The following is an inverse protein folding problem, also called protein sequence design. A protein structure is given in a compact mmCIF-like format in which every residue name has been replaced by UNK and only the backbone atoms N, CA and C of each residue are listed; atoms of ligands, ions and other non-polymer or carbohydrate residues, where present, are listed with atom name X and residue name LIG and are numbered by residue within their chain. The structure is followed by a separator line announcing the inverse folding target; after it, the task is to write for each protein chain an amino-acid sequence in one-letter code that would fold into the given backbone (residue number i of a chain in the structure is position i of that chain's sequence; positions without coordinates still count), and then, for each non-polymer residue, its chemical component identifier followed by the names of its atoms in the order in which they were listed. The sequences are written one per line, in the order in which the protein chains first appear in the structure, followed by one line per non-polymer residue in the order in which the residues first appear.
data_IF_609568579015
#
_entry.id   IF_609568579015
#
_cell.length_a   1.000
_cell.length_b   1.000
_cell.length_c   1.000
_cell.angle_alpha   90.00
_cell.angle_beta   90.00
_cell.angle_gamma   90.00
#
_symmetry.space_group_name_H-M   'P 1'
#
loop_
_entity.id
_entity.type
_entity.pdbx_description
1 polymer ?
#
# COMPACT_ATOMS: atom_id res chain seq x y z
N UNK A 1 -8.37 10.37 -11.94
CA UNK A 1 -8.40 10.97 -13.06
C UNK A 1 -8.07 12.84 -12.92
N UNK A 2 -8.87 13.49 -11.82
CA UNK A 2 -8.23 14.77 -11.36
C UNK A 2 -7.18 14.97 -11.04
N UNK A 3 -6.45 13.65 -10.19
CA UNK A 3 -5.20 14.23 -9.35
C UNK A 3 -4.23 13.59 -10.79
N UNK A 4 -4.42 12.95 -11.59
CA UNK A 4 -3.23 12.49 -12.89
C UNK A 4 -3.23 14.25 -13.58
N UNK A 5 -4.28 15.13 -13.48
CA UNK A 5 -3.79 16.38 -14.85
C UNK A 5 -3.34 17.36 -13.33
N UNK A 6 -3.85 17.09 -12.26
CA UNK A 6 -2.81 17.72 -11.21
C UNK A 6 -1.53 17.45 -11.23
N UNK A 7 -1.00 16.16 -11.43
CA UNK A 7 0.38 15.95 -11.34
C UNK A 7 0.92 15.89 -12.20
N UNK A 8 0.35 16.35 -13.54
CA UNK A 8 0.89 16.68 -14.85
C UNK A 8 1.18 18.35 -15.24
N UNK A 9 0.49 19.14 -14.11
CA UNK A 9 0.10 20.49 -14.18
C UNK A 9 1.59 21.27 -12.96
N UNK A 10 1.88 20.02 -11.87
CA UNK A 10 3.39 20.12 -11.41
C UNK A 10 4.46 20.20 -12.23
N UNK A 11 4.28 19.50 -13.41
CA UNK A 11 5.66 19.24 -14.42
C UNK A 11 6.64 18.15 -13.73
N UNK A 12 6.41 17.71 -12.76
CA UNK A 12 7.42 16.76 -11.90
C UNK A 12 7.52 15.54 -12.68
N UNK A 13 8.73 15.04 -13.09
CA UNK A 13 9.21 14.03 -13.65
C UNK A 13 9.65 13.03 -12.89
N UNK A 14 8.38 12.34 -12.27
CA UNK A 14 8.76 11.35 -11.10
C UNK A 14 9.73 10.38 -11.60
N UNK A 15 10.87 9.91 -11.09
CA UNK A 15 11.85 8.90 -10.94
C UNK A 15 10.92 7.77 -10.85
N UNK A 16 11.72 6.28 -11.95
CA UNK A 16 10.94 4.96 -11.64
C UNK A 16 10.75 4.46 -10.32
N UNK A 17 12.12 4.67 -9.52
CA UNK A 17 12.49 4.23 -8.15
C UNK A 17 12.02 5.02 -7.34
N UNK A 18 11.16 4.57 -6.35
CA UNK A 18 10.54 5.34 -5.22
C UNK A 18 11.49 5.76 -3.98
N UNK A 19 12.40 4.60 -3.68
CA UNK A 19 13.64 5.93 -2.87
C UNK A 19 14.36 6.95 -3.47
N UNK A 20 14.10 7.16 -4.26
CA UNK A 20 14.84 8.59 -5.51
C UNK A 20 13.16 9.44 -5.30
N UNK A 21 11.98 9.16 -4.50
CA UNK A 21 11.08 10.32 -4.36
C UNK A 21 10.89 10.53 -2.85
N UNK A 22 11.55 9.59 -1.79
CA UNK A 22 11.09 9.13 -0.10
C UNK A 22 12.75 9.65 0.32
N UNK A 23 12.74 10.46 1.29
CA UNK A 23 14.13 10.62 1.70
C UNK A 23 14.21 9.46 2.84
N UNK A 24 14.86 8.32 2.34
CA UNK A 24 15.26 7.51 3.74
C UNK A 24 16.19 7.27 4.40
N UNK A 25 16.90 8.45 5.09
CA UNK A 25 17.99 8.48 5.98
C UNK A 25 17.22 9.67 6.60
N UNK A 26 15.78 10.02 6.69
CA UNK A 26 14.67 10.28 7.96
C UNK A 26 13.77 9.56 8.33
N UNK A 27 13.55 9.98 9.41
CA UNK A 27 12.31 8.60 10.30
C UNK A 27 10.68 9.18 9.60
N UNK A 28 10.55 8.10 9.08
CA UNK A 28 9.10 8.11 8.92
C UNK A 28 9.30 8.34 7.20
N UNK A 29 10.30 8.66 6.62
CA UNK A 29 10.63 8.58 5.58
C UNK A 29 9.70 9.44 4.32
N UNK A 30 9.91 10.72 4.80
CA UNK A 30 8.95 12.08 4.13
C UNK A 30 9.62 12.03 2.69
N UNK A 31 8.61 12.69 2.09
CA UNK A 31 8.78 13.06 0.44
C UNK A 31 10.26 13.60 0.67
N UNK A 32 11.10 13.98 -0.47
CA UNK A 32 12.19 14.64 -0.44
C UNK A 32 11.76 16.58 -0.70
N UNK A 33 12.58 17.13 -0.61
CA UNK A 33 12.62 18.40 -0.45
C UNK A 33 12.16 19.30 -1.58
N UNK A 34 12.97 19.05 -2.83
CA UNK A 34 12.78 19.27 -3.67
C UNK A 34 11.61 18.91 -4.37
N UNK A 35 10.95 17.66 -4.27
CA UNK A 35 9.56 17.09 -4.58
C UNK A 35 8.54 17.45 -3.92
N UNK A 36 8.61 18.14 -2.07
CA UNK A 36 7.69 19.04 -1.40
C UNK A 36 7.91 20.64 -2.18
N UNK A 37 8.95 21.51 -2.25
CA UNK A 37 8.92 22.49 -3.24
C UNK A 37 8.52 22.39 -4.52
N UNK A 38 8.24 21.38 -5.26
CA UNK A 38 7.14 21.73 -6.46
C UNK A 38 5.17 21.30 -5.77
N UNK A 39 5.49 20.53 -5.21
CA UNK A 39 3.65 20.11 -4.91
C UNK A 39 3.36 20.74 -4.14
N UNK A 40 3.95 21.99 -3.26
CA UNK A 40 3.48 22.84 -2.18
C UNK A 40 3.38 23.96 -2.78
N UNK A 41 3.05 24.22 -3.56
CA UNK A 41 3.15 25.56 -4.38
C UNK A 41 1.49 26.22 -4.54
N UNK A 42 1.18 27.17 -3.70
CA UNK A 42 -0.36 27.28 -3.89
C UNK A 42 -0.78 28.02 -5.22
N UNK A 43 -0.11 28.27 -6.35
CA UNK A 43 -0.20 28.24 -7.36
C UNK A 43 -0.56 27.34 -8.27
N UNK A 44 -0.24 26.23 -7.68
CA UNK A 44 -0.48 25.06 -8.31
C UNK A 44 -2.18 24.36 -8.07
N UNK A 45 -2.24 24.40 -7.73
CA UNK A 45 -4.05 24.43 -7.43
C UNK A 45 -4.70 25.27 -8.02
N UNK A 46 -4.64 26.42 -7.88
CA UNK A 46 -5.15 27.71 -9.02
C UNK A 46 -4.65 27.30 -10.52
N UNK A 47 -3.64 27.22 -11.10
CA UNK A 47 -3.62 26.69 -12.06
C UNK A 47 -4.16 24.94 -12.40
N UNK A 48 -3.91 23.98 -11.80
CA UNK A 48 -4.52 22.93 -12.10
C UNK A 48 -6.51 22.92 -12.33
N UNK A 49 -6.82 23.95 -11.81
CA UNK A 49 -8.17 24.18 -11.50
C UNK A 49 -9.43 24.18 -13.11
N UNK A 50 -8.74 24.89 -13.87
CA UNK A 50 -9.42 24.71 -15.51
C UNK A 50 -9.24 23.11 -15.70
N UNK A 51 -7.92 22.76 -16.01
CA UNK A 51 -7.77 21.83 -16.57
C UNK A 51 -8.68 20.13 -16.01
N UNK A 52 -8.33 20.65 -14.46
CA UNK A 52 -9.45 19.15 -14.03
C UNK A 52 -11.00 19.76 -13.84
N UNK A 53 -11.24 20.58 -14.13
CA UNK A 53 -12.74 21.20 -14.38
C UNK A 53 -13.44 20.67 -16.09
N UNK A 54 -12.38 20.39 -16.92
CA UNK A 54 -12.48 20.57 -18.21
C UNK A 54 -12.75 18.79 -17.94
N UNK A 55 -11.93 17.91 -17.15
CA UNK A 55 -12.04 16.62 -17.18
C UNK A 55 -13.09 16.18 -16.62
N UNK A 56 -13.66 16.84 -15.27
CA UNK A 56 -14.64 16.79 -14.80
C UNK A 56 -16.04 16.70 -15.73
N UNK A 57 -16.45 17.76 -16.41
CA UNK A 57 -16.99 17.89 -17.23
C UNK A 57 -17.16 17.16 -18.38
N UNK A 58 -16.17 16.55 -18.75
CA UNK A 58 -16.28 15.43 -20.09
C UNK A 58 -16.28 13.96 -18.93
N UNK A 59 -16.33 13.59 -17.76
CA UNK A 59 -16.95 12.25 -17.03
C UNK A 59 -18.25 12.84 -17.32
N UNK A 60 -18.96 13.91 -16.26
CA UNK A 60 -20.35 14.14 -15.92
C UNK A 60 -21.36 14.03 -17.72
N UNK A 61 -20.35 14.14 -18.08
CA UNK A 61 -20.97 14.03 -19.66
C UNK A 61 -21.18 12.91 -20.34
N UNK A 62 -20.33 12.35 -20.14
CA UNK A 62 -20.33 10.74 -20.14
C UNK A 62 -21.40 10.30 -19.48
N UNK A 63 -21.85 10.31 -18.16
CA UNK A 63 -22.91 9.98 -17.76
C UNK A 63 -24.48 10.58 -17.58
N UNK A 64 -24.72 11.29 -18.52
CA UNK A 64 -25.61 11.99 -18.60
C UNK A 64 -26.13 13.09 -18.15
N UNK A 65 -24.60 13.97 -17.75
CA UNK A 65 -24.57 15.08 -16.48
C UNK A 65 -25.02 14.55 -15.01
N UNK A 66 -25.38 13.20 -14.64
CA UNK A 66 -25.52 12.74 -13.45
C UNK A 66 -24.48 12.56 -12.73
N UNK A 67 -24.53 13.70 -11.74
CA UNK A 67 -23.59 14.01 -10.93
C UNK A 67 -23.75 12.99 -9.89
N UNK A 68 -22.72 12.36 -8.64
CA UNK A 68 -23.28 11.17 -7.61
C UNK A 68 -23.71 12.31 -6.08
N UNK A 69 -24.60 12.12 -5.71
CA UNK A 69 -25.03 12.25 -4.39
C UNK A 69 -24.34 13.11 -3.51
N UNK A 70 -22.91 12.24 -3.00
CA UNK A 70 -22.21 12.46 -2.73
C UNK A 70 -21.29 13.89 -3.32
N UNK A 71 -21.25 14.47 -4.34
CA UNK A 71 -20.49 15.23 -4.59
C UNK A 71 -20.81 16.21 -4.57
N UNK A 72 -20.17 17.35 -4.17
CA UNK A 72 -20.44 19.04 -4.00
C UNK A 72 -20.86 19.22 -5.56
N UNK A 73 -21.23 20.67 -5.83
CA UNK A 73 -20.69 21.90 -6.53
C UNK A 73 -19.62 21.18 -7.86
N UNK A 74 -19.96 20.99 -9.19
CA UNK A 74 -18.19 20.48 -9.65
C UNK A 74 -17.26 21.64 -9.32
N UNK A 75 -17.45 23.06 -9.52
CA UNK A 75 -16.21 23.84 -9.10
C UNK A 75 -15.61 23.90 -7.81
N UNK A 76 -16.63 23.69 -6.86
CA UNK A 76 -16.41 23.37 -5.42
C UNK A 76 -15.47 22.15 -5.13
N UNK A 77 -15.82 21.09 -5.94
CA UNK A 77 -15.22 19.75 -5.47
C UNK A 77 -14.01 19.45 -6.36
N UNK A 78 -14.18 20.51 -7.45
CA UNK A 78 -12.33 20.48 -7.99
C UNK A 78 -11.35 21.29 -7.34
N UNK A 79 -12.42 22.18 -6.72
CA UNK A 79 -11.32 23.47 -5.96
C UNK A 79 -10.34 22.33 -4.70
N UNK A 80 -11.75 21.39 -4.06
CA UNK A 80 -11.16 20.53 -3.22
C UNK A 80 -10.35 19.43 -3.09
N UNK A 81 -10.35 18.80 -4.47
CA UNK A 81 -9.65 17.94 -5.09
C UNK A 81 -7.79 18.03 -4.99
N UNK A 82 -8.40 19.77 -5.52
CA UNK A 82 -6.59 20.69 -6.22
C UNK A 82 -6.02 20.45 -4.85
N UNK A 83 -6.91 21.20 -3.85
CA UNK A 83 -6.15 21.38 -2.71
C UNK A 83 -5.74 20.52 -1.40
N UNK A 84 -6.14 19.34 -1.87
CA UNK A 84 -6.45 18.42 -1.16
C UNK A 84 -4.80 17.19 -1.67
N UNK A 85 -4.45 17.58 -3.10
CA UNK A 85 -3.84 16.72 -3.68
C UNK A 85 -2.07 16.49 -3.35
N UNK A 86 -1.71 17.28 -3.18
CA UNK A 86 -0.27 17.40 -1.91
C UNK A 86 -0.38 16.46 -1.32
N UNK A 87 -1.34 16.40 -0.75
CA UNK A 87 -1.28 15.75 0.99
C UNK A 87 -1.89 13.90 0.66
N UNK A 88 -2.49 13.90 -0.74
CA UNK A 88 -3.24 12.41 -0.81
C UNK A 88 -1.80 11.88 -2.04
N UNK A 89 -0.81 12.84 -2.70
CA UNK A 89 -0.14 11.95 -3.21
C UNK A 89 1.07 11.61 -2.15
N UNK A 90 1.26 12.41 -1.15
CA UNK A 90 2.20 11.84 0.34
C UNK A 90 1.90 10.62 0.75
N UNK A 91 0.28 10.73 1.12
CA UNK A 91 -0.26 9.37 1.69
C UNK A 91 -0.40 8.39 0.59
N UNK A 92 -0.63 8.70 -0.48
CA UNK A 92 -0.33 7.29 -1.68
C UNK A 92 1.32 6.48 -1.06
N UNK A 93 2.39 7.27 -0.69
CA UNK A 93 3.53 6.29 -0.26
C UNK A 93 3.25 5.82 1.03
N UNK A 94 2.25 5.91 2.42
CA UNK A 94 2.35 5.51 3.21
C UNK A 94 2.28 3.85 3.45
N UNK A 95 2.00 2.69 2.40
CA UNK A 95 1.56 1.69 2.54
C UNK A 95 3.38 1.04 2.10
N UNK A 96 4.05 2.09 0.83
CA UNK A 96 5.43 1.51 0.95
C UNK A 96 6.42 1.74 1.94
N UNK A 97 6.38 2.96 2.59
CA UNK A 97 6.73 3.28 4.51
C UNK A 97 6.31 2.08 5.05
N UNK A 98 5.49 1.80 5.49
CA UNK A 98 5.31 0.46 6.10
C UNK A 98 5.86 -0.79 6.11
N UNK A 99 5.77 -0.93 4.63
CA UNK A 99 6.60 -2.19 4.33
C UNK A 99 8.12 -2.17 4.43
N UNK A 100 8.31 -0.62 4.02
CA UNK A 100 9.78 -0.94 4.30
C UNK A 100 10.35 -0.88 5.63
N UNK A 101 10.14 -0.36 6.57
CA UNK A 101 9.68 0.30 7.96
C UNK A 101 10.11 -1.49 8.55
N UNK A 102 9.04 -1.84 8.33
CA UNK A 102 8.49 -3.53 8.65
C UNK A 102 10.07 -4.30 8.28
N UNK A 103 10.29 -4.18 6.94
CA UNK A 103 11.29 -4.93 6.31
C UNK A 103 12.60 -4.73 7.45
N UNK A 104 13.08 -3.49 7.54
CA UNK A 104 14.05 -2.95 7.88
C UNK A 104 14.10 -3.36 9.63
N UNK A 105 12.84 -3.27 10.19
CA UNK A 105 12.80 -3.68 11.36
C UNK A 105 13.10 -5.24 12.16
N UNK A 106 12.41 -5.97 11.15
CA UNK A 106 12.74 -7.69 11.07
C UNK A 106 14.26 -7.62 10.79
N UNK A 107 14.78 -7.29 9.90
CA UNK A 107 16.38 -7.12 8.89
C UNK A 107 17.34 -6.98 10.84
N UNK A 108 16.91 -5.73 11.66
CA UNK A 108 17.11 -5.37 12.68
C UNK A 108 17.28 -6.67 13.51
N UNK A 109 16.11 -6.91 14.51
CA UNK A 109 16.12 -7.52 15.02
C UNK A 109 16.61 -9.86 14.74
N UNK A 110 16.62 -9.56 13.26
CA UNK A 110 17.33 -10.95 12.76
C UNK A 110 18.90 -10.44 13.13
N UNK A 111 19.46 -9.17 12.67
CA UNK A 111 20.84 -9.26 13.23
C UNK A 111 20.95 -8.99 14.35
N UNK A 112 20.06 -8.41 15.29
CA UNK A 112 20.46 -8.48 16.59
C UNK A 112 20.43 -9.68 17.50
N UNK A 113 19.69 -10.75 17.48
CA UNK A 113 19.34 -12.25 17.70
C UNK A 113 20.75 -13.14 16.67
N UNK A 114 21.37 -12.33 15.42
CA UNK A 114 22.49 -12.99 15.46
C UNK A 114 23.69 -12.63 16.23
N UNK A 115 24.13 -11.94 16.67
CA UNK A 115 24.86 -11.49 17.88
C UNK A 115 24.42 -12.65 18.77
N UNK A 116 23.99 -13.15 19.44
CA UNK A 116 23.63 -14.17 20.80
C UNK A 116 24.38 -15.15 20.67
N UNK A 117 25.70 -15.32 21.74
CA UNK A 117 26.55 -16.34 22.01
C UNK A 117 25.37 -17.85 22.07
N UNK A 118 26.01 -18.91 21.87
CA UNK A 118 24.79 -20.27 22.49
C UNK A 118 24.21 -20.86 21.72
N UNK A 119 23.69 -20.16 20.45
CA UNK A 119 22.83 -20.00 19.73
C UNK A 119 22.78 -21.52 18.95
N UNK A 120 21.43 -22.60 18.70
CA UNK A 120 21.79 -24.01 18.37
C UNK A 120 22.21 -23.99 16.76
N UNK A 121 22.35 -24.57 15.90
CA UNK A 121 22.63 -24.25 14.60
C UNK A 121 21.52 -24.64 13.68
N UNK A 122 20.47 -24.81 14.62
CA UNK A 122 19.07 -25.15 14.03
C UNK A 122 18.44 -23.34 13.98
N UNK A 123 18.39 -22.42 15.03
CA UNK A 123 18.00 -21.17 15.57
C UNK A 123 19.63 -20.17 14.30
N UNK A 124 20.35 -20.60 14.33
CA UNK A 124 21.36 -19.91 13.28
C UNK A 124 20.90 -20.26 11.67
N UNK A 125 20.67 -20.99 11.47
CA UNK A 125 19.60 -20.63 10.11
C UNK A 125 18.72 -20.57 9.90
N UNK A 126 17.34 -20.59 11.12
CA UNK A 126 16.26 -19.25 11.14
C UNK A 126 16.45 -17.87 10.93
N UNK A 127 17.57 -17.65 11.65
CA UNK A 127 18.19 -16.06 11.68
C UNK A 127 18.88 -16.30 10.57
N UNK A 128 19.28 -16.41 9.81
CA UNK A 128 19.92 -16.28 8.77
C UNK A 128 19.08 -16.62 7.47
N UNK A 129 17.65 -17.45 7.65
CA UNK A 129 16.85 -17.54 6.56
C UNK A 129 15.63 -15.71 6.53
N UNK A 130 15.72 -15.39 7.96
CA UNK A 130 15.04 -14.11 8.33
C UNK A 130 15.80 -13.13 7.62
N UNK A 131 17.01 -12.76 7.61
CA UNK A 131 17.91 -11.85 7.30
C UNK A 131 17.89 -11.59 5.73
N UNK A 132 18.34 -12.72 5.03
CA UNK A 132 17.79 -13.22 3.78
C UNK A 132 16.77 -12.59 3.43
N UNK A 133 15.60 -13.05 3.59
CA UNK A 133 14.21 -12.32 3.83
C UNK A 133 13.91 -11.40 3.89
N UNK A 134 14.31 -10.93 5.10
CA UNK A 134 13.89 -9.51 5.17
C UNK A 134 14.77 -8.53 4.30
N UNK A 135 16.46 -8.67 3.87
CA UNK A 135 16.93 -8.31 2.89
C UNK A 135 16.63 -8.32 1.50
N UNK A 136 15.88 -9.40 1.03
CA UNK A 136 15.39 -9.69 -0.46
C UNK A 136 14.04 -8.20 -0.65
N UNK A 137 13.37 -8.52 0.89
CA UNK A 137 12.00 -7.46 0.93
C UNK A 137 12.54 -6.07 0.50
N UNK A 138 13.70 -5.41 1.30
CA UNK A 138 14.25 -4.46 1.20
C UNK A 138 14.45 -3.83 -0.02
N UNK A 139 15.47 -4.96 -0.76
CA UNK A 139 15.88 -4.64 -2.42
C UNK A 139 14.17 -4.81 -3.41
N UNK A 140 13.53 -5.64 -3.00
CA UNK A 140 12.46 -5.52 -3.82
C UNK A 140 11.95 -4.31 -3.88
N UNK A 141 11.81 -3.81 -2.95
CA UNK A 141 10.66 -2.30 -2.41
C UNK A 141 11.88 -1.06 -2.95
N UNK A 142 13.24 -0.82 -3.22
CA UNK A 142 13.97 -0.21 -3.32
C UNK A 142 14.06 -0.67 -5.03
N UNK A 143 14.10 -1.66 -5.57
CA UNK A 143 14.70 -1.72 -7.14
C UNK A 143 13.17 -1.68 -7.41
N UNK A 144 12.40 -0.45 -7.81
CA UNK A 144 11.33 -0.62 -8.90
C UNK A 144 11.46 -0.67 -10.64
N UNK A 145 13.22 -0.49 -10.77
CA UNK A 145 13.38 -0.56 -11.97
C UNK A 145 14.04 -2.17 -12.47
N UNK A 146 14.22 -3.25 -11.65
CA UNK A 146 15.13 -4.12 -11.99
C UNK A 146 14.15 -5.39 -12.36
N UNK A 147 13.12 -5.57 -12.68
CA UNK A 147 12.46 -6.53 -13.32
C UNK A 147 11.15 -5.90 -14.45
N UNK A 148 11.18 -6.27 -15.64
CA UNK A 148 10.51 -5.94 -16.20
C UNK A 148 8.54 -6.32 -15.61
N UNK A 149 7.91 -5.67 -14.34
CA UNK A 149 6.88 -5.99 -14.10
C UNK A 149 6.67 -5.72 -12.62
N UNK A 150 8.10 -4.83 -12.09
CA UNK A 150 7.97 -4.61 -10.81
C UNK A 150 6.85 -3.61 -10.13
N UNK A 151 6.22 -3.86 -9.38
CA UNK A 151 4.66 -3.62 -8.87
C UNK A 151 5.05 -1.87 -8.26
N UNK A 152 6.40 -1.85 -7.99
CA UNK A 152 7.03 -0.77 -7.00
C UNK A 152 7.20 0.01 -7.93
N UNK A 153 7.32 0.12 -9.01
CA UNK A 153 7.71 1.32 -10.23
C UNK A 153 6.68 2.26 -9.96
N UNK A 154 7.17 3.98 -9.59
CA UNK A 154 6.55 4.67 -9.00
C UNK A 154 4.82 4.95 -9.81
N UNK A 155 4.97 5.00 -11.00
CA UNK A 155 4.02 5.27 -11.50
C UNK A 155 2.95 4.26 -11.56
N UNK A 156 3.54 2.65 -11.38
CA UNK A 156 2.38 1.58 -11.74
C UNK A 156 2.02 1.55 -10.25
N UNK A 157 2.84 1.57 -9.05
CA UNK A 157 2.72 2.36 -7.64
C UNK A 157 1.59 2.72 -7.19
N UNK A 158 1.43 4.22 -7.65
CA UNK A 158 0.26 5.24 -7.32
C UNK A 158 -0.64 5.03 -7.94
N UNK A 159 -0.83 4.33 -9.45
CA UNK A 159 -2.36 3.31 -10.04
C UNK A 159 -2.39 2.72 -9.12
N UNK A 160 -1.88 1.45 -8.53
CA UNK A 160 -2.32 0.40 -7.30
C UNK A 160 -3.18 1.35 -6.34
N UNK A 161 -2.27 2.20 -5.78
CA UNK A 161 -2.87 2.87 -4.45
C UNK A 161 -4.16 3.97 -5.15
N UNK A 162 -4.19 4.06 -5.95
CA UNK A 162 -5.63 4.67 -6.37
C UNK A 162 -5.46 6.20 -6.56
N UNK A 163 -3.91 7.00 -6.59
CA UNK A 163 -4.03 8.10 -6.93
C UNK A 163 -4.00 8.61 -7.88
N UNK A 164 -3.52 7.60 -8.53
CA UNK A 164 -3.73 7.51 -10.53
C UNK A 164 -4.81 6.80 -11.18
N UNK A 165 -5.26 6.82 -12.36
CA UNK A 165 -6.33 6.38 -12.91
C UNK A 165 -5.43 4.62 -13.10
N UNK A 166 -5.82 3.62 -12.70
CA UNK A 166 -5.24 1.94 -12.89
C UNK A 166 -5.93 1.13 -13.56
N UNK A 167 -6.62 1.87 -14.56
CA UNK A 167 -7.35 0.34 -15.45
C UNK A 167 -7.20 -0.97 -15.30
N UNK A 168 -5.91 -1.14 -15.89
CA UNK A 168 -5.47 -2.44 -15.58
C UNK A 168 -4.58 -3.20 -14.40
N UNK A 169 -5.04 -2.49 -13.31
CA UNK A 169 -3.99 -2.82 -11.93
C UNK A 169 -4.87 -3.10 -11.06
N UNK A 170 -4.71 -4.05 -9.61
CA UNK A 170 -5.49 -4.40 -9.03
C UNK A 170 -5.59 -3.08 -7.98
N UNK A 171 -6.30 -2.46 -7.41
CA UNK A 171 -6.13 -1.63 -6.73
C UNK A 171 -6.22 -1.90 -5.32
N UNK A 172 -5.35 -1.33 -4.45
CA UNK A 172 -4.80 -1.79 -3.40
C UNK A 172 -4.78 -3.10 -2.84
N UNK A 173 -3.81 -3.76 -3.67
CA UNK A 173 -3.50 -5.51 -3.63
C UNK A 173 -2.81 -5.82 -2.12
N UNK A 174 -2.92 -6.60 -1.80
CA UNK A 174 -2.52 -8.00 -0.79
C UNK A 174 -1.55 -8.49 -1.52
N UNK A 175 -0.09 -8.46 -0.75
CA UNK A 175 1.03 -9.11 -1.33
C UNK A 175 0.77 -10.44 -0.65
N UNK A 176 1.68 -11.15 -1.04
CA UNK A 176 2.36 -13.14 -0.68
C UNK A 176 3.73 -12.78 -0.98
N UNK A 177 4.53 -13.16 0.16
CA UNK A 177 6.14 -13.24 0.00
C UNK A 177 6.01 -14.46 -0.24
N UNK A 178 6.79 -14.95 -1.10
CA UNK A 178 7.21 -16.41 -1.71
C UNK A 178 8.66 -16.20 -1.66
N UNK A 179 8.99 -16.88 -0.85
CA UNK A 179 10.76 -17.40 -0.77
C UNK A 179 11.15 -17.88 -1.72
N UNK A 180 12.43 -17.45 -2.04
CA UNK A 180 13.11 -18.26 -3.41
C UNK A 180 13.77 -19.28 -3.00
N UNK A 181 14.28 -20.28 -3.91
CA UNK A 181 15.47 -21.37 -3.47
C UNK A 181 16.72 -20.77 -4.24
N UNK A 182 17.13 -20.16 -2.93
CA UNK A 182 18.80 -20.24 -3.68
C UNK A 182 18.57 -18.77 -4.23
N UNK A 183 17.55 -17.99 -4.49
CA UNK A 183 16.89 -16.72 -5.34
C UNK A 183 16.36 -15.58 -4.38
N UNK A 184 16.73 -14.81 -4.51
CA UNK A 184 15.49 -13.48 -4.89
C UNK A 184 14.52 -13.65 -4.39
N UNK A 185 13.79 -13.94 -3.00
CA UNK A 185 12.19 -13.96 -2.94
C UNK A 185 11.31 -13.39 -4.04
N UNK A 186 10.02 -13.69 -4.31
CA UNK A 186 9.27 -13.07 -4.85
C UNK A 186 8.27 -12.43 -4.07
N UNK A 187 7.44 -11.06 -4.63
CA UNK A 187 6.09 -11.16 -4.44
C UNK A 187 4.67 -11.47 -5.16
N UNK A 188 3.64 -12.00 -4.76
CA UNK A 188 2.96 -12.60 -5.96
C UNK A 188 1.64 -11.18 -5.14
N UNK A 189 0.75 -10.54 -5.67
CA UNK A 189 -0.18 -9.65 -5.99
C UNK A 189 -1.24 -10.17 -6.01
N UNK A 190 -2.44 -10.14 -5.36
CA UNK A 190 -3.99 -9.75 -5.78
C UNK A 190 -4.22 -8.81 -5.20
N UNK A 191 -5.64 -8.74 -6.02
CA UNK A 191 -6.69 -7.80 -5.66
C UNK A 191 -7.38 -8.07 -4.21
N UNK A 192 -7.74 -7.26 -3.20
CA UNK A 192 -7.91 -7.79 -1.75
C UNK A 192 -9.19 -8.29 -1.87
N UNK A 193 -10.38 -8.50 -2.53
CA UNK A 193 -11.28 -8.93 -2.54
C UNK A 193 -10.86 -9.90 -2.97
N UNK A 194 -9.57 -10.76 -3.68
CA UNK A 194 -9.51 -12.00 -4.01
C UNK A 194 -8.74 -12.72 -3.11
N UNK A 195 -7.58 -12.05 -2.75
CA UNK A 195 -6.72 -12.16 -1.37
C UNK A 195 -7.21 -12.46 -0.23
N UNK A 196 -8.53 -12.14 0.40
CA UNK A 196 -9.17 -12.56 0.95
C UNK A 196 -9.74 -14.10 1.32
N UNK A 197 -9.47 -15.02 0.01
CA UNK A 197 -9.69 -16.06 0.05
C UNK A 197 -8.27 -16.91 -0.73
N UNK A 198 -7.93 -16.57 -1.37
CA UNK A 198 -6.57 -16.74 -1.72
C UNK A 198 -5.15 -16.73 -0.63
N UNK A 199 -5.44 -15.70 -0.31
CA UNK A 199 -4.26 -15.60 1.24
C UNK A 199 -4.66 -16.00 2.47
N UNK A 200 -5.79 -16.48 2.44
CA UNK A 200 -6.45 -16.53 3.85
C UNK A 200 -5.53 -18.11 4.72
N UNK A 201 -5.49 -18.19 5.98
CA UNK A 201 -4.82 -18.82 6.93
C UNK A 201 -4.74 -20.24 6.00
N UNK A 202 -3.76 -20.91 6.12
CA UNK A 202 -3.28 -22.02 5.50
C UNK A 202 -3.71 -22.52 4.15
N UNK A 203 -4.30 -21.21 2.85
CA UNK A 203 -4.58 -21.40 1.85
C UNK A 203 -3.16 -22.11 1.17
N UNK A 204 -3.35 -22.76 -0.02
CA UNK A 204 -2.57 -23.01 -0.34
C UNK A 204 -2.07 -22.11 -1.91
N UNK A 205 -0.95 -21.62 -2.43
CA UNK A 205 -0.46 -20.95 -3.52
C UNK A 205 0.32 -21.08 -4.72
N UNK A 206 -0.38 -21.20 -5.66
CA UNK A 206 0.70 -22.57 -6.90
C UNK A 206 1.13 -21.04 -7.41
N UNK A 207 2.96 -21.43 -7.63
CA UNK A 207 3.50 -20.49 -8.47
C UNK A 207 4.59 -21.17 -8.90
N UNK A 208 5.20 -20.86 -10.32
CA UNK A 208 6.32 -21.56 -10.64
C UNK A 208 6.39 -22.77 -10.45
N UNK A 209 5.52 -23.43 -10.63
CA UNK A 209 5.40 -25.22 -10.66
C UNK A 209 5.58 -25.71 -9.04
N UNK A 210 5.40 -25.16 -8.15
CA UNK A 210 5.11 -25.25 -6.60
C UNK A 210 4.16 -24.70 -6.13
N UNK A 211 4.01 -25.48 -4.70
CA UNK A 211 2.80 -25.28 -3.88
C UNK A 211 3.57 -24.20 -2.75
N UNK A 212 2.70 -23.31 -2.06
CA UNK A 212 3.61 -22.48 -0.83
C UNK A 212 2.13 -22.78 0.29
N UNK A 213 2.24 -23.01 1.15
CA UNK A 213 1.34 -22.67 2.25
C UNK A 213 1.06 -20.89 3.01
N UNK A 214 0.41 -20.42 2.98
CA UNK A 214 0.47 -19.28 3.58
C UNK A 214 0.45 -19.73 5.34
N UNK A 215 1.53 -19.02 5.89
CA UNK A 215 1.84 -19.81 7.15
C UNK A 215 1.22 -18.44 8.22
N UNK A 216 1.72 -16.91 7.75
CA UNK A 216 1.69 -15.99 8.58
C UNK A 216 1.18 -14.56 7.84
N UNK A 217 0.34 -14.13 8.45
CA UNK A 217 -0.07 -12.45 8.33
C UNK A 217 1.31 -11.52 8.97
N UNK A 218 1.61 -10.72 8.15
CA UNK A 218 2.48 -9.33 8.40
C UNK A 218 1.32 -8.16 8.81
N UNK A 219 1.61 -8.46 10.36
CA UNK A 219 0.79 -7.07 10.71
C UNK A 219 1.95 -5.31 10.72
N UNK A 220 1.96 -4.66 10.69
CA UNK A 220 2.36 -3.76 10.82
C UNK A 220 2.85 -3.51 12.31
N UNK A 221 4.28 -2.88 12.63
CA UNK A 221 4.82 -2.70 13.49
C UNK A 221 4.09 -2.06 14.92
N UNK A 222 3.45 -0.99 14.75
CA UNK A 222 2.35 -0.33 14.94
C UNK A 222 1.05 -1.02 15.46
N UNK A 223 1.16 -2.20 14.92
CA UNK A 223 -0.29 -2.73 15.65
C UNK A 223 0.37 -3.83 16.80
N UNK A 224 0.86 -4.34 17.35
CA UNK A 224 1.98 -4.75 18.71
C UNK A 224 1.82 -4.12 19.58
N UNK A 225 0.81 -4.58 20.61
CA UNK A 225 1.17 -3.80 21.91
C UNK A 225 2.40 -4.39 22.64
N UNK A 226 3.34 -3.54 23.49
CA UNK A 226 4.56 -4.05 24.35
C UNK A 226 4.59 -5.38 24.18
N UNK A 227 3.91 -6.32 25.29
CA UNK A 227 4.00 -6.89 25.57
C UNK A 227 3.93 -8.05 24.64
N UNK A 228 3.05 -7.95 23.32
CA UNK A 228 2.45 -8.91 22.15
C UNK A 228 1.02 -9.64 22.38
N UNK A 229 0.75 -9.28 23.40
CA UNK A 229 -0.62 -9.49 23.63
C UNK A 229 -1.81 -9.71 23.01
N UNK A 230 -1.60 -8.24 22.57
CA UNK A 230 -3.44 -7.94 22.12
C UNK A 230 -2.74 -7.36 20.06
N UNK A 231 -3.73 -7.32 19.63
CA UNK A 231 -3.42 -6.77 18.09
C UNK A 231 -4.24 -5.73 18.44
N UNK A 232 -3.69 -4.62 18.13
CA UNK A 232 -4.05 -3.30 18.05
C UNK A 232 -5.13 -3.03 16.24
N UNK A 233 -6.01 -3.12 17.52
CA UNK A 233 -7.17 -2.51 15.90
C UNK A 233 -7.28 -0.96 15.76
N UNK A 234 -7.65 -0.85 15.18
CA UNK A 234 -8.40 0.34 14.03
C UNK A 234 -9.97 0.74 13.80
N UNK A 235 -10.44 1.56 14.85
CA UNK A 235 -11.86 1.91 14.97
C UNK A 235 -12.01 2.64 13.42
N UNK A 236 -13.27 1.97 12.80
CA UNK A 236 -13.67 2.62 11.20
C UNK A 236 -14.79 3.25 11.52
N UNK A 237 -15.17 4.30 11.38
CA UNK A 237 -15.86 5.51 11.16
C UNK A 237 -16.77 5.42 9.79
N UNK A 238 -18.09 5.64 9.99
CA UNK A 238 -18.61 5.61 8.62
C UNK A 238 -19.66 7.43 8.71
N UNK A 239 -19.19 8.41 7.86
CA UNK A 239 -19.92 8.72 7.49
C UNK A 239 -21.62 8.65 7.15
N UNK A 240 -22.52 9.11 8.08
CA UNK A 240 -23.58 8.97 7.88
C UNK A 240 -24.73 9.66 6.65
N UNK A 241 -23.92 11.10 6.44
CA UNK A 241 -24.05 11.69 5.09
C UNK A 241 -24.17 10.55 3.73
N UNK A 242 -23.05 10.39 3.12
CA UNK A 242 -22.37 10.04 2.24
C UNK A 242 -21.73 8.59 2.09
N UNK A 243 -21.55 8.14 3.51
CA UNK A 243 -20.90 6.46 3.47
C UNK A 243 -19.62 6.42 3.14
N UNK A 244 -18.43 7.62 3.67
CA UNK A 244 -17.36 7.39 3.35
C UNK A 244 -16.72 6.81 4.48
N UNK A 245 -15.72 5.91 4.80
CA UNK A 245 -14.92 5.39 5.50
C UNK A 245 -13.64 6.02 5.89
N UNK A 246 -13.94 6.59 7.36
CA UNK A 246 -12.28 7.10 8.03
C UNK A 246 -11.79 5.93 9.00
N UNK A 247 -10.64 6.47 8.64
CA UNK A 247 -9.56 5.09 9.59
C UNK A 247 -9.17 6.45 11.06
N UNK A 248 -10.40 6.03 11.85
CA UNK A 248 -9.82 6.60 12.94
C UNK A 248 -10.85 7.80 13.15
N UNK A 249 -10.64 8.80 14.20
CA UNK A 249 -12.11 9.94 14.53
C UNK A 249 -11.76 11.15 13.57
N UNK A 250 -12.19 11.75 13.24
CA UNK A 250 -12.04 12.86 12.21
C UNK A 250 -13.33 14.19 12.96
N UNK A 251 -13.04 15.23 12.28
CA UNK A 251 -14.21 15.99 12.89
C UNK A 251 -14.90 16.20 11.89
N UNK A 252 -14.36 16.05 9.89
CA UNK A 252 -15.28 16.36 9.27
C UNK A 252 -14.93 15.40 8.10
N UNK A 253 -15.88 14.70 7.69
CA UNK A 253 -16.32 14.07 6.49
C UNK A 253 -15.05 14.43 5.11
N UNK A 254 -13.91 13.35 4.91
CA UNK A 254 -13.30 14.24 4.02
C UNK A 254 -13.68 13.82 2.20
N UNK A 255 -14.92 13.06 2.19
CA UNK A 255 -15.52 13.20 0.91
C UNK A 255 -17.02 14.16 0.53
N UNK A 256 -17.60 14.50 1.66
CA UNK A 256 -18.88 15.44 1.81
C UNK A 256 -18.63 16.55 2.49
N UNK A 257 -17.96 16.66 2.87
CA UNK A 257 -16.70 17.97 4.58
C UNK A 257 -18.32 18.07 5.65
N UNK A 258 -19.58 16.75 5.40
CA UNK A 258 -20.52 16.53 6.66
C UNK A 258 -19.74 16.80 7.97
N UNK A 259 -20.14 17.40 9.41
CA UNK A 259 -19.38 16.99 10.73
C UNK A 259 -19.73 15.68 10.87
N UNK A 260 -18.71 14.93 11.72
CA UNK A 260 -18.23 14.00 11.84
C UNK A 260 -18.73 13.50 13.74
N UNK A 261 -18.98 14.72 14.16
CA UNK A 261 -18.86 14.71 15.80
C UNK A 261 -20.51 14.13 16.49
N UNK A 262 -19.73 12.89 16.97
CA UNK A 262 -21.36 12.27 17.73
C UNK A 262 -21.25 10.57 16.80
N UNK A 263 -20.43 10.75 15.89
CA UNK A 263 -20.28 9.34 15.08
C UNK A 263 -19.47 8.11 15.94
N UNK A 264 -20.24 6.79 16.08
CA UNK A 264 -19.63 6.02 16.65
C UNK A 264 -19.03 4.91 15.61
N UNK A 265 -17.58 4.52 15.95
CA UNK A 265 -17.06 3.71 15.55
C UNK A 265 -17.86 2.59 15.32
N UNK A 266 -18.41 2.00 13.97
CA UNK A 266 -18.85 0.76 13.74
C UNK A 266 -18.33 -0.38 13.43
N UNK A 267 -17.19 -0.71 13.26
CA UNK A 267 -16.27 -1.60 13.67
C UNK A 267 -15.01 -1.59 14.05
N UNK A 268 -14.11 -2.60 14.83
CA UNK A 268 -12.51 -2.57 15.00
C UNK A 268 -12.18 -3.39 13.60
N UNK A 269 -11.29 -3.01 12.97
CA UNK A 269 -10.67 -3.46 12.09
C UNK A 269 -9.06 -4.08 12.16
N UNK A 270 -8.57 -5.11 11.74
CA UNK A 270 -7.18 -4.90 11.59
C UNK A 270 -7.18 -5.01 9.92
N UNK A 271 -5.85 -4.02 9.69
CA UNK A 271 -5.24 -4.32 8.60
C UNK A 271 -4.10 -5.00 8.18
N UNK A 272 -4.46 -6.24 7.19
CA UNK A 272 -2.94 -6.61 6.84
C UNK A 272 -3.08 -6.66 5.63
N UNK A 273 -1.92 -5.93 5.41
CA UNK A 273 -1.47 -6.08 3.94
C UNK A 273 -0.19 -7.05 3.29
N UNK A 274 0.22 -7.93 3.88
CA UNK A 274 1.13 -8.69 3.58
C UNK A 274 0.75 -10.12 4.23
N UNK A 275 1.18 -11.33 3.40
CA UNK A 275 1.28 -12.42 4.27
C UNK A 275 2.61 -13.05 3.73
N UNK A 276 2.89 -14.07 4.62
CA UNK A 276 4.17 -14.95 4.37
C UNK A 276 3.55 -16.37 3.55
N UNK A 277 4.09 -16.78 2.94
CA UNK A 277 3.88 -18.09 2.45
C UNK A 277 5.31 -19.00 2.54
N UNK A 278 4.96 -19.99 2.81
CA UNK A 278 6.33 -21.38 2.83
C UNK A 278 5.71 -22.55 2.21
N UNK A 279 7.34 -22.96 0.95
CA UNK A 279 6.92 -23.64 0.72
C UNK A 279 6.78 -25.22 0.69
N UNK A 280 5.87 -25.75 0.57
CA UNK A 280 5.19 -27.32 0.85
C UNK A 280 6.03 -28.30 0.01
N UNK A 281 4.90 -28.73 -0.74
CA UNK A 281 5.29 -29.95 -1.64
C UNK A 281 5.34 -29.39 -3.44
N UNK A 282 6.25 -30.12 -3.91
CA UNK A 282 6.02 -29.65 -5.47
C UNK A 282 4.33 -29.91 -5.86
N UNK A 283 4.00 -29.86 -6.79
CA UNK A 283 2.79 -29.97 -7.65
C UNK A 283 2.97 -31.51 -8.34
N UNK A 284 2.36 -32.37 -7.79
CA UNK A 284 3.06 -33.65 -9.05
C UNK A 284 1.42 -33.58 -9.59
N UNK A 285 1.24 -34.57 -10.67
CA UNK A 285 0.50 -34.58 -11.89
C UNK A 285 -0.77 -35.61 -11.15
N UNK A 286 -0.07 -36.24 -10.26
CA UNK A 286 -1.24 -37.61 -9.16
C UNK A 286 -2.58 -36.67 -8.71
N UNK A 287 -3.70 -37.00 -9.42
CA UNK A 287 -4.76 -36.63 -8.62
C UNK A 287 -5.28 -37.23 -7.26
N UNK A 288 -4.33 -38.38 -6.66
CA UNK A 288 -4.82 -38.76 -5.68
C UNK A 288 -4.32 -37.91 -4.39
N UNK A 289 -2.91 -37.00 -4.52
CA UNK A 289 -2.39 -36.16 -3.95
C UNK A 289 -2.98 -35.14 -3.68
N UNK A 290 -4.09 -34.62 -4.22
CA UNK A 290 -4.65 -33.08 -4.32
C UNK A 290 -5.75 -33.02 -3.31
N UNK A 291 -5.76 -34.28 -2.78
CA UNK A 291 -7.41 -34.18 -1.75
C UNK A 291 -6.79 -33.68 -0.47
#
# INVERSE_FOLDING_TARGET
HLHAVWLAETKLALSPDIPEILDLTQTGYPLKQDIHDVIDRPELAIAAHSPMKRVLDQILASVDGRKPVWMSEPDDFVSAVALRAPQEFDRAFDRWRELYNSARTQLMEANARSEITGLSGADRRRIKAAQMQASDQITILEQGKASNGSDFYSYRYLATEGFLPGYNFPRLPLYAFIPGDGKTGSFLQRARFLAISEFGPRSLIYHEGRAYRVMKAKLPPEVRTGDGSELATRDIFICSNCGACHDGEVERCHACNAPMAGEMPVQRTLRIDNVEAAPTERITANDEERV
#
